data_IF_024127581517
#
_entry.id   IF_024127581517
#
_cell.length_a   1.000
_cell.length_b   1.000
_cell.length_c   1.000
_cell.angle_alpha   90.00
_cell.angle_beta   90.00
_cell.angle_gamma   90.00
#
_symmetry.space_group_name_H-M   'P 1'
#
loop_
_entity.id
_entity.type
_entity.pdbx_description
1 polymer ?
#
# COMPACT_ATOMS: atom_id res chain seq x y z
N UNK A 1 -53.78 -4.78 28.44
CA UNK A 1 -55.67 -4.87 28.30
C UNK A 1 -55.21 -6.12 28.50
N UNK A 2 -56.07 -6.66 30.17
CA UNK A 2 -56.82 -7.87 30.96
C UNK A 2 -57.45 -7.44 32.03
N UNK A 3 -58.48 -6.99 31.43
CA UNK A 3 -59.56 -6.66 32.44
C UNK A 3 -60.18 -8.36 32.73
N UNK A 4 -59.73 -8.67 33.37
CA UNK A 4 -60.70 -10.51 34.03
C UNK A 4 -61.39 -9.90 35.42
N UNK A 5 -62.55 -9.00 34.00
CA UNK A 5 -63.71 -9.33 35.23
C UNK A 5 -63.98 -10.77 36.21
N UNK A 6 -63.39 -10.87 37.27
CA UNK A 6 -64.19 -12.04 38.28
C UNK A 6 -65.56 -11.27 38.46
N UNK A 7 -66.58 -12.40 37.84
CA UNK A 7 -68.05 -12.38 38.04
C UNK A 7 -68.25 -13.11 39.43
N UNK A 8 -68.07 -12.54 40.46
CA UNK A 8 -68.57 -12.95 41.37
C UNK A 8 -70.20 -13.48 41.62
N UNK A 9 -70.97 -14.71 40.94
CA UNK A 9 -71.50 -14.61 41.42
C UNK A 9 -72.14 -14.78 42.34
N UNK A 10 -73.71 -14.22 42.97
CA UNK A 10 -74.18 -14.07 44.39
C UNK A 10 -75.15 -15.56 44.34
N UNK A 11 -74.28 -16.53 44.83
CA UNK A 11 -74.91 -17.66 45.13
C UNK A 11 -75.86 -17.30 46.33
N UNK A 12 -76.98 -17.63 46.91
CA UNK A 12 -77.73 -17.44 47.81
C UNK A 12 -77.49 -18.73 48.58
N UNK A 13 -76.77 -17.94 49.58
CA UNK A 13 -76.37 -19.10 50.88
C UNK A 13 -77.69 -19.43 51.79
N UNK A 14 -78.52 -20.16 50.95
CA UNK A 14 -79.63 -20.42 52.15
C UNK A 14 -79.78 -22.22 52.45
N UNK A 15 -78.91 -22.20 53.40
CA UNK A 15 -78.18 -23.29 53.95
C UNK A 15 -77.10 -23.42 54.91
N UNK A 16 -77.50 -23.62 56.17
CA UNK A 16 -76.65 -23.30 57.47
C UNK A 16 -75.45 -24.33 57.08
N UNK A 17 -74.46 -23.72 56.60
CA UNK A 17 -72.91 -24.54 56.51
C UNK A 17 -72.44 -24.72 57.81
N UNK A 18 -72.47 -25.75 58.33
CA UNK A 18 -71.28 -25.89 59.61
C UNK A 18 -69.85 -25.38 59.82
N UNK A 19 -69.65 -24.61 60.57
CA UNK A 19 -68.81 -23.50 61.15
C UNK A 19 -67.71 -24.59 60.67
N UNK A 20 -67.40 -25.39 61.03
CA UNK A 20 -66.16 -26.19 60.59
C UNK A 20 -66.09 -26.47 58.90
N UNK A 21 -66.86 -26.72 58.05
CA UNK A 21 -67.05 -26.48 56.42
C UNK A 21 -66.32 -25.22 56.06
N UNK A 22 -66.90 -23.94 56.11
CA UNK A 22 -66.51 -22.70 56.11
C UNK A 22 -65.43 -22.31 56.82
N UNK A 23 -64.94 -22.47 57.82
CA UNK A 23 -63.65 -22.48 58.08
C UNK A 23 -62.59 -23.34 57.35
N UNK A 24 -62.77 -24.28 56.49
CA UNK A 24 -61.85 -24.64 55.98
C UNK A 24 -62.09 -24.81 54.62
N UNK A 25 -62.64 -23.90 54.43
CA UNK A 25 -63.25 -22.72 52.85
C UNK A 25 -62.27 -22.10 52.74
N UNK A 26 -62.51 -21.39 53.84
CA UNK A 26 -61.90 -19.94 54.28
C UNK A 26 -60.32 -20.36 54.25
N UNK A 27 -60.02 -21.38 55.06
CA UNK A 27 -58.48 -21.57 55.39
C UNK A 27 -57.81 -22.12 53.82
N UNK A 28 -58.32 -22.84 53.14
CA UNK A 28 -58.05 -23.13 51.79
C UNK A 28 -57.78 -22.38 50.63
N UNK A 29 -59.23 -20.96 50.82
CA UNK A 29 -58.97 -19.85 50.09
C UNK A 29 -58.03 -18.76 50.53
N UNK A 30 -57.27 -18.60 51.62
CA UNK A 30 -56.51 -17.96 51.65
C UNK A 30 -55.22 -18.82 51.83
N UNK A 31 -54.90 -19.90 52.12
CA UNK A 31 -53.58 -20.95 50.97
C UNK A 31 -53.49 -20.71 49.77
N UNK A 32 -54.62 -21.13 48.51
CA UNK A 32 -54.48 -20.41 47.88
C UNK A 32 -54.15 -19.02 47.23
N UNK A 33 -54.68 -17.63 47.88
CA UNK A 33 -54.40 -16.62 47.70
C UNK A 33 -52.90 -16.64 47.66
N UNK A 34 -52.23 -17.24 49.21
CA UNK A 34 -51.13 -16.87 49.05
C UNK A 34 -50.24 -17.74 48.42
N UNK A 35 -50.28 -18.55 47.73
CA UNK A 35 -49.65 -19.55 46.87
C UNK A 35 -49.69 -18.61 45.48
N UNK A 36 -50.60 -18.06 45.12
CA UNK A 36 -51.21 -16.83 44.12
C UNK A 36 -49.77 -15.46 44.21
N UNK A 37 -49.99 -15.01 45.29
CA UNK A 37 -49.46 -14.25 46.10
C UNK A 37 -47.71 -14.06 45.86
N UNK A 38 -47.08 -15.21 46.08
CA UNK A 38 -46.00 -16.38 46.23
C UNK A 38 -45.30 -15.94 44.69
N UNK A 39 -46.38 -16.88 43.63
CA UNK A 39 -45.95 -17.17 42.48
C UNK A 39 -46.02 -15.42 41.52
N UNK A 40 -46.85 -14.84 41.80
CA UNK A 40 -46.62 -13.43 41.53
C UNK A 40 -45.20 -12.51 41.63
N UNK A 41 -44.91 -12.98 43.52
CA UNK A 41 -43.38 -12.29 43.88
C UNK A 41 -41.99 -13.14 42.79
N UNK A 42 -42.51 -14.46 42.69
CA UNK A 42 -41.12 -15.20 42.00
C UNK A 42 -41.27 -15.07 40.57
N UNK A 43 -42.72 -14.43 39.77
CA UNK A 43 -42.45 -13.78 38.55
C UNK A 43 -41.87 -12.25 38.27
N UNK A 44 -41.96 -11.49 39.33
CA UNK A 44 -41.33 -10.31 39.00
C UNK A 44 -39.98 -10.67 39.22
N UNK A 45 -39.38 -11.82 40.26
CA UNK A 45 -37.92 -11.67 40.60
C UNK A 45 -37.60 -11.90 39.32
N UNK A 46 -37.80 -12.86 38.85
CA UNK A 46 -37.44 -13.36 37.25
C UNK A 46 -37.46 -12.32 36.44
N UNK A 47 -38.24 -11.43 36.38
CA UNK A 47 -38.91 -10.10 35.45
C UNK A 47 -37.27 -8.96 35.55
N UNK A 48 -37.16 -8.91 36.65
CA UNK A 48 -36.10 -7.95 37.26
C UNK A 48 -34.97 -8.72 36.77
N UNK A 49 -34.57 -10.20 36.97
CA UNK A 49 -33.37 -10.48 36.51
C UNK A 49 -32.73 -10.67 35.25
N UNK A 50 -34.00 -11.07 34.21
CA UNK A 50 -33.90 -11.07 33.21
C UNK A 50 -34.16 -9.34 32.46
N UNK A 51 -34.60 -8.37 32.83
CA UNK A 51 -34.34 -6.91 32.54
C UNK A 51 -33.07 -6.40 32.82
N UNK A 52 -32.10 -6.97 34.48
CA UNK A 52 -30.99 -6.66 34.76
C UNK A 52 -29.77 -7.66 34.42
N UNK A 53 -30.39 -9.05 33.43
CA UNK A 53 -29.36 -9.51 33.43
C UNK A 53 -27.84 -9.35 32.19
N UNK A 54 -28.37 -8.05 31.76
CA UNK A 54 -27.18 -7.08 31.20
C UNK A 54 -26.42 -6.51 32.09
N UNK A 55 -26.17 -6.38 33.19
CA UNK A 55 -25.65 -5.45 33.88
C UNK A 55 -24.93 -6.56 34.64
N UNK A 56 -26.05 -7.46 35.66
CA UNK A 56 -25.24 -8.74 36.31
C UNK A 56 -24.61 -10.09 36.45
N UNK A 57 -25.10 -10.34 34.91
CA UNK A 57 -24.83 -11.51 34.65
C UNK A 57 -22.98 -11.37 34.03
N UNK A 58 -21.93 -11.97 34.88
CA UNK A 58 -20.57 -12.45 34.39
C UNK A 58 -20.56 -12.38 33.01
N UNK A 59 -21.33 -13.38 32.52
CA UNK A 59 -21.17 -13.71 30.44
C UNK A 59 -21.71 -12.76 29.97
N UNK A 60 -22.87 -11.87 30.26
CA UNK A 60 -22.86 -10.97 29.26
C UNK A 60 -22.25 -10.28 29.59
N UNK A 61 -22.00 -9.59 30.35
CA UNK A 61 -20.55 -8.47 30.66
C UNK A 61 -19.27 -8.95 29.91
N UNK A 62 -18.74 -10.03 30.24
CA UNK A 62 -17.51 -10.67 29.46
C UNK A 62 -17.50 -10.34 28.28
N UNK A 63 -18.64 -11.13 27.17
CA UNK A 63 -19.29 -10.43 25.90
C UNK A 63 -19.31 -9.10 25.36
N UNK A 64 -19.69 -8.56 26.44
CA UNK A 64 -19.76 -7.08 25.85
C UNK A 64 -18.25 -6.74 26.23
N UNK A 65 -17.63 -7.07 26.98
CA UNK A 65 -15.98 -6.82 27.31
C UNK A 65 -15.60 -7.44 25.99
N UNK A 66 -15.51 -8.34 25.33
CA UNK A 66 -14.48 -9.13 24.91
C UNK A 66 -14.98 -8.09 23.11
N UNK A 67 -16.31 -7.98 22.97
CA UNK A 67 -16.63 -7.13 21.84
C UNK A 67 -16.04 -5.71 21.95
N UNK A 68 -16.69 -4.94 22.90
CA UNK A 68 -15.73 -3.43 22.65
C UNK A 68 -14.00 -3.60 22.78
N UNK A 69 -13.62 -4.81 23.74
CA UNK A 69 -11.87 -5.04 23.29
C UNK A 69 -11.41 -5.28 21.60
N UNK A 70 -12.76 -5.89 20.80
CA UNK A 70 -12.16 -6.36 19.81
C UNK A 70 -12.97 -5.07 19.07
N UNK A 71 -13.19 -4.17 19.25
CA UNK A 71 -13.18 -2.92 18.57
C UNK A 71 -12.28 -1.95 18.84
N UNK A 72 -12.11 -1.81 19.71
CA UNK A 72 -10.91 -1.17 20.54
C UNK A 72 -9.68 -1.26 19.54
N UNK A 73 -8.90 -2.93 19.66
CA UNK A 73 -8.03 -3.11 18.82
C UNK A 73 -8.18 -3.11 17.48
N UNK A 74 -9.53 -3.06 16.99
CA UNK A 74 -9.47 -2.88 15.41
C UNK A 74 -9.21 -0.89 14.96
N UNK A 75 -9.53 -0.12 15.62
CA UNK A 75 -9.70 1.61 16.14
C UNK A 75 -7.82 1.28 16.23
N UNK A 76 -6.96 0.98 17.26
CA UNK A 76 -5.80 0.87 17.50
C UNK A 76 -4.77 0.58 16.09
N UNK A 77 -5.33 -0.47 15.43
CA UNK A 77 -4.95 -0.99 14.14
C UNK A 77 -5.19 0.07 13.02
N UNK A 78 -6.33 0.63 12.57
CA UNK A 78 -6.22 1.91 12.30
C UNK A 78 -5.78 2.89 12.20
N UNK A 79 -5.58 3.40 13.70
CA UNK A 79 -4.32 4.18 13.90
C UNK A 79 -3.06 4.23 13.55
N UNK A 80 -2.72 3.31 14.07
CA UNK A 80 -1.15 2.89 13.36
C UNK A 80 -1.36 2.67 12.05
N UNK A 81 -2.05 2.38 11.26
CA UNK A 81 -1.92 2.68 9.43
C UNK A 81 -1.95 4.05 8.77
N UNK A 82 -2.95 4.89 9.73
CA UNK A 82 -2.68 5.88 9.68
C UNK A 82 -1.56 7.20 10.21
N UNK A 83 -1.21 6.68 10.86
CA UNK A 83 0.24 7.38 11.05
C UNK A 83 1.29 6.98 10.18
N UNK A 84 1.28 5.66 10.25
CA UNK A 84 2.07 5.00 9.09
C UNK A 84 2.06 5.46 7.53
N UNK A 85 0.57 5.31 7.17
CA UNK A 85 0.50 6.33 5.80
C UNK A 85 0.62 7.57 5.56
N UNK A 86 0.10 8.46 6.44
CA UNK A 86 1.29 10.21 7.28
C UNK A 86 2.82 10.12 6.86
N UNK A 87 3.39 9.38 7.40
CA UNK A 87 4.48 8.86 7.72
C UNK A 87 5.27 8.60 6.17
N UNK A 88 4.71 8.12 5.44
CA UNK A 88 4.82 7.16 4.06
C UNK A 88 4.75 8.45 3.07
N UNK A 89 3.42 9.35 3.63
CA UNK A 89 2.93 10.26 2.35
C UNK A 89 3.89 11.68 2.63
N UNK A 90 4.21 12.12 3.76
CA UNK A 90 4.93 13.28 4.46
C UNK A 90 6.13 12.99 3.88
N UNK A 91 7.09 11.83 4.04
CA UNK A 91 8.14 11.58 3.35
C UNK A 91 8.24 11.79 2.29
N UNK A 92 8.39 12.50 1.05
CA UNK A 92 8.68 13.28 0.31
C UNK A 92 9.15 11.70 -0.05
N UNK A 93 8.75 10.96 -1.46
CA UNK A 93 8.74 9.82 -2.54
C UNK A 93 9.82 10.33 -3.12
N UNK A 94 10.78 11.27 -2.91
CA UNK A 94 12.14 11.25 -3.36
C UNK A 94 12.36 12.27 -2.49
N UNK A 95 13.90 12.88 -2.33
CA UNK A 95 14.56 13.70 -1.46
C UNK A 95 14.50 14.96 -2.65
N UNK A 96 13.13 15.53 -3.12
CA UNK A 96 12.90 16.52 -3.89
C UNK A 96 13.14 17.74 -3.25
N UNK A 97 13.26 18.15 -1.99
CA UNK A 97 13.81 19.41 -1.55
C UNK A 97 14.87 18.81 -0.27
N UNK A 98 16.53 19.01 -0.98
CA UNK A 98 17.26 18.86 0.48
C UNK A 98 16.59 20.26 1.45
N UNK A 99 16.51 19.32 2.58
CA UNK A 99 16.29 20.73 3.41
C UNK A 99 17.31 21.50 3.90
N UNK A 100 16.88 22.77 2.92
CA UNK A 100 17.77 23.72 2.48
C UNK A 100 17.36 24.26 4.30
N UNK A 101 17.68 24.70 5.17
CA UNK A 101 17.29 26.01 6.14
C UNK A 101 16.87 27.07 5.03
N UNK A 102 16.31 27.86 5.63
CA UNK A 102 15.71 29.40 5.01
C UNK A 102 16.75 30.38 4.79
N UNK A 103 17.44 30.64 5.91
CA UNK A 103 18.71 31.56 5.58
C UNK A 103 19.62 30.36 4.84
N UNK A 104 19.79 29.80 4.24
CA UNK A 104 20.87 28.86 2.62
C UNK A 104 20.18 29.16 1.79
N UNK A 105 18.43 29.38 1.65
CA UNK A 105 17.87 29.31 0.33
C UNK A 105 18.11 30.51 -0.73
N UNK A 106 18.50 31.64 -0.29
CA UNK A 106 19.00 32.53 -1.56
C UNK A 106 20.31 31.77 -1.95
N UNK A 107 21.66 31.44 -1.24
CA UNK A 107 22.92 30.99 -1.39
C UNK A 107 22.48 29.57 -2.68
N UNK A 108 21.70 28.89 -2.55
CA UNK A 108 21.29 27.58 -3.18
C UNK A 108 20.92 27.98 -4.86
N UNK A 109 19.51 28.92 -4.55
CA UNK A 109 19.32 29.64 -5.66
C UNK A 109 19.99 30.17 -6.70
N UNK A 110 20.84 31.22 -5.96
CA UNK A 110 22.39 31.39 -6.65
C UNK A 110 23.22 30.29 -7.55
N UNK A 111 23.41 29.55 -6.67
CA UNK A 111 24.95 28.49 -6.85
C UNK A 111 23.96 27.35 -7.93
N UNK A 112 22.88 27.07 -7.85
CA UNK A 112 22.19 25.67 -8.65
C UNK A 112 22.12 25.63 -9.84
N UNK A 113 21.82 27.18 -10.35
CA UNK A 113 21.84 27.55 -11.93
C UNK A 113 23.52 27.82 -12.24
N UNK A 114 24.44 28.01 -11.29
CA UNK A 114 25.77 28.01 -11.79
C UNK A 114 25.99 26.63 -12.11
N UNK A 115 25.96 26.22 -11.03
CA UNK A 115 26.66 24.50 -11.27
C UNK A 115 25.55 24.08 -12.28
N UNK A 116 24.36 24.33 -13.19
CA UNK A 116 23.72 23.38 -14.02
C UNK A 116 24.32 23.96 -15.19
N UNK A 117 24.71 25.06 -15.37
CA UNK A 117 25.66 25.62 -16.55
C UNK A 117 26.62 25.04 -16.50
N UNK A 118 27.87 24.92 -15.27
CA UNK A 118 29.17 24.24 -15.91
C UNK A 118 28.60 22.60 -16.03
N UNK A 119 27.57 22.28 -15.53
CA UNK A 119 27.30 20.69 -16.07
C UNK A 119 27.36 20.59 -17.59
N UNK A 120 26.22 21.49 -18.52
CA UNK A 120 26.00 21.55 -19.61
C UNK A 120 27.12 21.86 -20.11
N UNK A 121 28.01 22.86 -19.62
CA UNK A 121 29.41 23.20 -20.74
C UNK A 121 30.29 22.30 -20.89
N UNK A 122 30.68 21.41 -19.21
CA UNK A 122 31.42 20.30 -19.58
C UNK A 122 30.97 18.93 -20.36
N UNK A 123 29.38 18.40 -20.05
CA UNK A 123 28.92 17.73 -21.26
C UNK A 123 29.07 17.97 -22.52
N UNK A 124 29.27 19.36 -23.15
CA UNK A 124 28.91 19.76 -24.41
C UNK A 124 30.58 19.59 -24.40
N UNK A 125 32.02 20.32 -23.74
CA UNK A 125 32.93 19.53 -24.66
C UNK A 125 33.33 18.64 -24.35
N UNK A 126 32.77 17.31 -23.57
CA UNK A 126 32.80 16.17 -23.55
C UNK A 126 32.05 15.06 -25.00
N UNK A 127 31.42 15.59 -25.76
CA UNK A 127 31.02 15.65 -26.75
C UNK A 127 31.51 15.84 -28.08
N UNK A 128 31.97 17.26 -27.67
CA UNK A 128 33.16 17.74 -28.81
C UNK A 128 34.66 16.83 -28.82
N UNK A 129 34.90 16.43 -27.83
CA UNK A 129 36.19 15.41 -27.69
C UNK A 129 36.09 14.43 -28.18
N UNK A 130 34.84 13.84 -28.15
CA UNK A 130 34.42 12.32 -28.34
C UNK A 130 34.42 12.32 -29.81
N UNK A 131 33.69 13.46 -30.48
CA UNK A 131 33.69 13.90 -32.01
C UNK A 131 34.96 13.94 -32.91
N UNK A 132 35.81 14.99 -32.03
CA UNK A 132 37.23 14.91 -32.36
C UNK A 132 38.36 13.53 -32.54
N UNK A 133 37.67 12.74 -31.20
CA UNK A 133 38.85 11.37 -31.22
C UNK A 133 38.36 10.95 -32.24
N UNK A 134 36.63 10.43 -32.65
CA UNK A 134 36.08 9.65 -34.10
C UNK A 134 36.76 10.10 -35.20
N UNK A 135 36.81 11.23 -35.69
CA UNK A 135 37.42 11.99 -36.70
C UNK A 135 39.03 11.84 -37.25
N UNK A 136 39.41 11.71 -35.75
CA UNK A 136 41.09 11.75 -35.93
C UNK A 136 41.19 10.12 -35.90
N UNK A 137 40.42 9.13 -35.42
CA UNK A 137 40.93 7.45 -35.87
C UNK A 137 40.14 7.21 -37.68
N UNK A 138 39.07 8.22 -38.32
CA UNK A 138 38.96 7.58 -39.76
C UNK A 138 39.67 8.80 -40.24
N UNK A 139 40.35 9.47 -39.52
CA UNK A 139 42.13 10.31 -40.58
C UNK A 139 42.93 9.26 -40.28
N UNK A 140 43.43 8.78 -39.54
CA UNK A 140 44.40 7.48 -39.76
C UNK A 140 44.19 6.56 -40.31
N UNK A 141 42.80 6.13 -40.35
CA UNK A 141 42.33 4.89 -41.29
C UNK A 141 42.70 5.11 -42.85
N UNK A 142 42.46 6.45 -43.10
CA UNK A 142 42.79 7.44 -44.43
C UNK A 142 43.82 7.34 -44.65
N UNK A 143 44.69 7.53 -44.08
CA UNK A 143 46.19 7.82 -44.00
C UNK A 143 47.27 6.69 -44.08
N UNK A 144 46.38 5.34 -43.75
CA UNK A 144 46.98 4.34 -43.43
C UNK A 144 46.14 3.73 -45.18
N UNK A 145 45.27 3.81 -45.39
CA UNK A 145 44.90 3.25 -46.84
C UNK A 145 45.83 3.89 -48.29
N UNK A 146 45.56 5.68 -47.97
CA UNK A 146 46.62 5.93 -49.02
C UNK A 146 47.84 5.84 -48.83
N UNK A 147 48.70 5.42 -47.76
CA UNK A 147 50.13 4.84 -47.67
C UNK A 147 49.95 3.09 -48.48
N UNK A 148 49.27 2.79 -48.43
CA UNK A 148 48.88 1.57 -48.72
C UNK A 148 48.82 1.47 -50.14
N UNK A 149 48.07 2.48 -50.19
CA UNK A 149 47.82 2.38 -52.11
C UNK A 149 49.41 3.01 -52.94
N UNK A 150 49.50 3.92 -52.41
CA UNK A 150 51.49 4.33 -52.68
C UNK A 150 52.07 3.66 -52.78
N UNK A 151 52.36 2.52 -51.97
CA UNK A 151 53.22 1.24 -52.28
C UNK A 151 52.76 0.23 -53.19
N UNK A 152 51.33 0.10 -53.54
CA UNK A 152 50.86 -1.07 -54.59
C UNK A 152 51.53 0.13 -56.27
N UNK A 153 50.94 1.41 -55.74
CA UNK A 153 51.64 1.88 -57.26
C UNK A 153 52.64 2.45 -57.47
N UNK A 154 54.39 2.13 -56.41
CA UNK A 154 55.56 1.60 -57.05
C UNK A 154 55.53 0.69 -57.16
N UNK A 155 55.25 -0.55 -56.64
CA UNK A 155 55.24 -1.75 -57.27
C UNK A 155 54.77 -1.81 -58.58
N UNK A 156 53.51 -1.62 -58.90
CA UNK A 156 53.06 -1.63 -60.44
C UNK A 156 53.90 -0.58 -61.25
N UNK A 157 55.00 0.54 -60.85
CA UNK A 157 55.64 1.55 -61.50
C UNK A 157 57.10 0.53 -61.83
N UNK A 158 57.33 -0.54 -60.78
CA UNK A 158 58.76 -1.29 -60.86
C UNK A 158 58.36 -2.02 -61.96
N UNK A 159 57.18 -2.68 -61.84
CA UNK A 159 56.71 -3.99 -63.01
C UNK A 159 56.43 -3.14 -64.21
N UNK A 160 56.11 -2.10 -64.44
CA UNK A 160 55.90 -1.27 -65.51
C UNK A 160 57.38 -1.25 -66.33
N UNK A 161 58.18 -0.91 -65.42
CA UNK A 161 59.41 -0.53 -65.90
C UNK A 161 60.38 -1.55 -66.41
N UNK A 162 59.89 -2.90 -65.77
CA UNK A 162 60.37 -3.92 -66.14
C UNK A 162 59.57 -4.25 -67.48
N UNK A 163 58.70 -4.51 -67.45
CA UNK A 163 58.02 -4.41 -68.76
C UNK A 163 58.55 -3.92 -70.21
N UNK A 164 58.66 -2.64 -70.28
CA UNK A 164 59.61 -1.67 -70.75
C UNK A 164 60.71 -1.88 -71.59
N UNK A 165 61.36 -2.50 -70.21
CA UNK A 165 63.44 -3.10 -70.40
C UNK A 165 63.02 -4.35 -71.41
N UNK A 166 61.91 -5.41 -71.12
CA UNK A 166 62.21 -6.26 -71.80
C UNK A 166 61.53 -6.27 -73.15
N UNK A 167 60.73 -5.24 -73.35
CA UNK A 167 60.24 -4.94 -74.47
C UNK A 167 61.34 -4.14 -75.68
N UNK A 168 61.98 -3.36 -75.04
CA UNK A 168 63.10 -2.90 -75.54
C UNK A 168 63.92 -3.63 -76.13
N UNK A 169 64.69 -4.84 -75.56
CA UNK A 169 65.71 -5.97 -75.54
C UNK A 169 64.72 -6.51 -77.11
N UNK A 170 63.30 -7.22 -77.17
CA UNK A 170 62.86 -7.88 -77.56
C UNK A 170 63.21 -6.95 -79.34
N UNK A 171 63.13 -5.75 -79.11
CA UNK A 171 63.11 -4.73 -80.60
C UNK A 171 64.83 -4.49 -80.80
N UNK A 172 65.61 -4.50 -80.22
CA UNK A 172 66.95 -5.12 -80.22
C UNK A 172 67.47 -6.23 -81.18
N UNK A 173 66.56 -7.28 -80.70
CA UNK A 173 66.67 -8.97 -81.49
C UNK A 173 66.22 -8.20 -83.18
N UNK A 174 67.49 -8.13 -83.93
CA UNK A 174 66.76 -8.16 -85.58
C UNK A 174 65.97 -9.21 -85.69
N UNK A 175 65.30 -9.25 -86.80
CA UNK A 175 64.56 -10.19 -87.52
C UNK A 175 65.67 -10.74 -88.23
N UNK A 176 66.20 -11.80 -87.86
CA UNK A 176 66.75 -12.91 -88.33
C UNK A 176 65.64 -13.91 -88.80
N UNK A 177 65.66 -13.39 -89.89
CA UNK A 177 64.95 -14.34 -91.52
C UNK A 177 63.81 -15.21 -91.45
#
# INVERSE_FOLDING_TARGET
>A
LFQSTLAVSHGDCEGSVPFVQRFRFMDAASSTRARIEQMSLETQVLELQEATALITHPSCLTMKRDELQRMNRHLEAVLRQEVELRQRLVRPLCGQSLPVEAPYHRYVVEILPMMTSVIEEVESHLKALSMASQIQQKTEHVEGLATSEVSVLLEVKALADLVLKWRAQQKMVPSAE
#
